data_IF_648791031901
#
_entry.id   IF_648791031901
#
_cell.length_a   1.000
_cell.length_b   1.000
_cell.length_c   1.000
_cell.angle_alpha   90.00
_cell.angle_beta   90.00
_cell.angle_gamma   90.00
#
_symmetry.space_group_name_H-M   'P 1'
#
loop_
_entity.id
_entity.type
_entity.pdbx_description
1 polymer ?
#
# COMPACT_ATOMS: atom_id res chain seq x y z
N UNK A 1 -10.83 16.27 -3.74
CA UNK A 1 -10.85 17.61 -2.77
C UNK A 1 -10.00 18.59 -3.71
N UNK A 2 -9.21 18.16 -4.80
CA UNK A 2 -8.39 19.05 -5.46
C UNK A 2 -7.23 18.87 -5.38
N UNK A 3 -6.53 18.32 -3.85
CA UNK A 3 -4.97 17.49 -3.80
C UNK A 3 -4.41 17.60 -4.65
N UNK A 4 -3.39 17.83 -4.95
CA UNK A 4 -2.20 17.04 -6.16
C UNK A 4 -1.30 16.12 -4.86
N UNK A 5 -1.04 15.00 -5.81
CA UNK A 5 0.27 13.77 -5.33
C UNK A 5 0.92 13.39 -6.37
N UNK A 6 2.18 13.21 -5.97
CA UNK A 6 2.96 12.35 -7.07
C UNK A 6 2.57 11.13 -7.02
N UNK A 7 2.93 10.19 -7.72
CA UNK A 7 3.33 8.83 -7.84
C UNK A 7 4.79 8.12 -8.80
N UNK A 8 5.05 7.24 -8.08
CA UNK A 8 6.34 7.01 -8.25
C UNK A 8 6.31 5.34 -8.21
N UNK A 9 7.42 4.44 -8.46
CA UNK A 9 7.70 3.39 -7.88
C UNK A 9 8.93 2.69 -7.23
N UNK A 10 8.94 2.05 -6.16
CA UNK A 10 9.27 1.94 -5.05
C UNK A 10 9.75 0.36 -5.60
N UNK A 11 10.51 -0.18 -4.01
CA UNK A 11 10.65 -1.32 -3.85
C UNK A 11 9.29 -2.03 -4.18
N UNK A 12 8.99 -3.65 -4.11
CA UNK A 12 8.35 -4.27 -3.44
C UNK A 12 6.85 -4.18 -4.72
N UNK A 13 5.82 -4.41 -3.41
CA UNK A 13 4.68 -3.88 -4.18
C UNK A 13 3.57 -4.42 -5.22
N UNK A 14 4.22 -5.33 -5.65
CA UNK A 14 3.29 -6.27 -6.95
C UNK A 14 3.19 -7.80 -5.99
N UNK A 15 4.60 -7.78 -4.99
CA UNK A 15 4.98 -9.65 -4.70
C UNK A 15 5.12 -10.75 -5.82
N UNK A 16 3.87 -11.90 -5.69
CA UNK A 16 3.15 -12.92 -6.10
C UNK A 16 2.58 -12.24 -7.02
N UNK A 17 1.61 -11.25 -7.33
CA UNK A 17 1.04 -10.58 -8.84
C UNK A 17 1.45 -10.93 -9.73
N UNK A 18 3.16 -10.53 -10.21
CA UNK A 18 3.44 -10.46 -11.24
C UNK A 18 3.64 -11.70 -11.73
N UNK A 19 3.73 -13.14 -11.34
CA UNK A 19 4.15 -14.21 -11.87
C UNK A 19 2.40 -14.93 -11.70
N UNK A 20 1.25 -14.69 -11.29
CA UNK A 20 -0.23 -15.18 -10.53
C UNK A 20 -1.00 -14.19 -12.07
N UNK A 21 -0.77 -13.36 -12.64
CA UNK A 21 -1.05 -12.68 -13.96
C UNK A 21 -0.31 -12.68 -15.15
N UNK A 22 0.43 -13.36 -14.93
CA UNK A 22 1.43 -13.25 -15.96
C UNK A 22 0.90 -13.68 -17.30
N UNK A 23 0.97 -13.15 -18.87
CA UNK A 23 0.05 -13.00 -19.77
C UNK A 23 -1.60 -13.16 -19.36
N UNK A 24 -1.63 -12.49 -18.47
CA UNK A 24 -3.41 -12.26 -18.21
C UNK A 24 -3.69 -10.94 -18.11
N UNK A 25 -2.85 -10.31 -17.99
CA UNK A 25 -2.57 -8.30 -17.84
C UNK A 25 -2.16 -7.93 -19.25
N UNK A 26 -2.15 -7.00 -19.61
CA UNK A 26 -0.95 -6.29 -20.44
C UNK A 26 0.04 -5.57 -19.76
N UNK A 27 -0.63 -4.85 -18.47
CA UNK A 27 0.41 -3.97 -17.45
C UNK A 27 -0.53 -3.93 -16.13
N UNK A 28 0.46 -4.54 -15.35
CA UNK A 28 0.37 -4.36 -13.76
C UNK A 28 1.52 -3.57 -13.10
N UNK A 29 1.16 -2.62 -12.67
CA UNK A 29 1.84 -1.74 -11.90
C UNK A 29 1.18 -1.36 -10.17
N UNK A 30 2.69 -1.25 -9.64
CA UNK A 30 2.40 -0.40 -8.36
C UNK A 30 3.17 1.09 -8.04
N UNK A 31 2.56 2.06 -7.35
CA UNK A 31 3.27 2.99 -6.96
C UNK A 31 2.90 3.92 -5.87
N UNK A 32 4.02 4.02 -5.43
CA UNK A 32 3.78 4.24 -4.12
C UNK A 32 3.17 6.00 -4.32
N UNK A 33 2.77 6.07 -3.48
CA UNK A 33 1.67 7.81 -3.50
C UNK A 33 2.45 8.93 -2.33
N UNK A 34 3.06 9.96 -2.51
CA UNK A 34 3.52 11.37 -1.75
C UNK A 34 3.10 12.50 -2.13
N UNK A 35 3.24 13.50 -1.71
CA UNK A 35 3.30 14.96 -1.50
C UNK A 35 3.92 15.37 -2.61
N UNK A 36 4.03 16.37 -3.68
CA UNK A 36 4.14 16.51 -4.85
C UNK A 36 6.02 17.54 -4.35
N UNK A 37 6.87 16.98 -4.78
CA UNK A 37 8.18 17.31 -4.73
C UNK A 37 9.16 16.01 -3.79
N UNK A 38 8.33 15.24 -3.27
CA UNK A 38 9.24 14.51 -2.49
C UNK A 38 10.45 13.25 -2.87
N UNK A 39 9.90 13.00 -4.27
CA UNK A 39 10.63 11.84 -4.73
C UNK A 39 12.43 12.34 -5.31
N UNK A 40 12.09 14.06 -5.71
CA UNK A 40 12.83 15.05 -6.00
C UNK A 40 14.07 15.19 -4.88
N UNK A 41 13.20 15.37 -3.67
CA UNK A 41 13.97 16.22 -2.61
C UNK A 41 14.67 14.60 -1.47
N UNK A 42 14.27 13.06 -2.14
CA UNK A 42 14.75 12.08 -2.08
C UNK A 42 16.13 11.56 -2.60
N UNK A 43 16.17 12.13 -4.34
CA UNK A 43 16.78 11.97 -5.03
C UNK A 43 18.33 12.73 -4.79
N UNK A 44 17.95 14.14 -4.43
CA UNK A 44 18.72 15.05 -4.24
C UNK A 44 19.67 14.51 -2.31
N UNK A 45 18.89 13.80 -1.93
CA UNK A 45 19.87 13.44 -0.63
C UNK A 45 20.42 12.22 -0.56
N UNK A 46 20.07 11.55 -1.87
CA UNK A 46 20.80 9.74 -1.79
C UNK A 46 21.21 10.39 -3.01
N UNK A 47 21.42 11.22 -3.88
CA UNK A 47 22.48 10.99 -5.07
C UNK A 47 22.96 11.93 -5.11
N UNK A 48 22.83 13.05 -5.34
CA UNK A 48 23.63 14.73 -4.93
C UNK A 48 24.25 14.67 -3.54
N UNK A 49 24.04 14.25 -2.40
CA UNK A 49 24.48 14.70 -1.40
C UNK A 49 25.07 13.05 -1.05
N UNK A 50 24.68 12.37 -1.87
CA UNK A 50 25.66 10.54 -1.62
C UNK A 50 25.29 10.01 -0.18
N UNK A 51 24.28 10.79 0.56
CA UNK A 51 23.78 10.06 2.02
C UNK A 51 23.78 8.22 1.88
N UNK A 52 23.16 8.16 0.55
CA UNK A 52 22.82 6.45 0.49
C UNK A 52 24.08 5.89 0.84
N UNK A 53 25.30 5.94 0.74
CA UNK A 53 26.51 5.57 1.33
C UNK A 53 26.54 5.97 2.80
N UNK A 54 26.04 6.91 3.53
CA UNK A 54 26.21 7.02 4.89
C UNK A 54 25.14 6.98 5.72
N UNK A 55 24.41 5.59 5.74
CA UNK A 55 23.22 5.48 6.48
C UNK A 55 22.90 5.96 7.88
N UNK A 56 23.85 6.07 8.47
CA UNK A 56 24.19 6.46 10.35
C UNK A 56 23.45 8.25 10.00
N UNK A 57 24.04 8.73 9.07
CA UNK A 57 24.05 10.34 8.61
C UNK A 57 22.52 10.54 8.69
N UNK A 58 21.85 9.71 7.60
CA UNK A 58 20.73 9.48 6.90
C UNK A 58 19.57 9.82 8.28
N UNK A 59 19.83 8.53 8.80
CA UNK A 59 19.08 8.02 9.68
C UNK A 59 18.91 8.63 11.19
N UNK A 60 19.76 9.94 11.62
CA UNK A 60 19.86 10.43 12.88
C UNK A 60 19.75 12.06 12.19
N UNK A 61 19.73 12.48 10.07
CA UNK A 61 18.43 13.48 10.27
C UNK A 61 17.55 13.57 10.09
N UNK A 62 16.80 11.73 9.39
CA UNK A 62 15.41 11.97 9.92
C UNK A 62 14.61 11.47 11.04
N UNK A 63 15.76 10.72 12.27
CA UNK A 63 14.89 10.55 13.34
C UNK A 63 14.94 12.07 14.32
N UNK A 64 15.68 12.83 14.04
CA UNK A 64 15.89 14.38 14.05
C UNK A 64 15.41 15.51 13.75
N UNK A 65 15.21 15.58 12.66
CA UNK A 65 14.91 16.96 11.69
C UNK A 65 13.48 16.68 11.09
N UNK A 66 12.85 14.85 11.15
CA UNK A 66 11.55 14.98 10.53
C UNK A 66 10.20 14.85 11.56
N UNK A 67 9.55 15.41 11.66
CA UNK A 67 8.36 15.33 12.55
C UNK A 67 7.98 14.35 12.51
N UNK A 68 7.14 13.72 13.86
CA UNK A 68 6.65 12.70 13.89
C UNK A 68 5.40 13.03 14.14
N UNK A 69 4.07 12.54 13.50
CA UNK A 69 3.07 12.55 13.77
C UNK A 69 2.12 11.56 13.74
N UNK A 70 0.86 12.28 14.11
CA UNK A 70 -0.01 10.44 14.25
C UNK A 70 -1.29 11.34 13.30
N UNK A 71 -1.21 12.44 13.33
CA UNK A 71 -2.14 13.18 11.79
C UNK A 71 -1.80 13.36 10.51
N UNK A 72 -1.57 11.43 10.39
CA UNK A 72 -1.38 11.33 9.13
C UNK A 72 -2.55 10.66 8.07
N UNK A 73 -2.42 10.50 6.57
CA UNK A 73 -3.11 9.84 6.20
C UNK A 73 -2.51 8.65 4.56
N UNK A 74 -3.19 7.52 5.36
CA UNK A 74 -2.69 6.52 3.82
C UNK A 74 -3.79 7.15 2.55
N UNK A 75 -3.68 6.90 1.64
CA UNK A 75 -4.18 6.37 0.23
C UNK A 75 -4.04 5.35 -0.14
N UNK A 76 -5.23 4.81 -0.84
CA UNK A 76 -5.39 3.52 -1.03
C UNK A 76 -6.05 4.11 -3.20
N UNK A 77 -5.26 3.66 -3.67
CA UNK A 77 -5.80 3.80 -4.97
C UNK A 77 -5.75 2.69 -6.06
N UNK A 78 -6.62 2.11 -6.05
CA UNK A 78 -6.29 0.70 -7.05
C UNK A 78 -7.32 0.94 -8.58
N UNK A 79 -7.01 0.87 -9.27
CA UNK A 79 -7.32 0.82 -10.83
C UNK A 79 -7.43 0.00 -11.74
N UNK A 80 -8.59 -0.93 -12.20
CA UNK A 80 -8.73 -2.00 -13.01
C UNK A 80 -9.47 -1.65 -14.35
N UNK A 81 -9.03 -1.86 -15.16
CA UNK A 81 -9.61 -1.52 -16.81
C UNK A 81 -9.67 -3.18 -17.27
N UNK A 82 -10.56 -3.24 -17.96
CA UNK A 82 -10.87 -4.79 -18.67
C UNK A 82 -11.97 -4.93 -19.40
N UNK A 83 -12.32 -5.93 -20.19
CA UNK A 83 -13.69 -6.13 -20.50
C UNK A 83 -14.22 -7.22 -19.80
N UNK A 84 -15.64 -6.69 -19.73
CA UNK A 84 -16.41 -7.33 -19.21
C UNK A 84 -17.50 -7.85 -20.24
N UNK A 85 -17.81 -8.53 -20.62
CA UNK A 85 -18.87 -9.17 -21.56
C UNK A 85 -18.89 -8.16 -23.02
N UNK A 86 -17.27 -8.43 -23.54
CA UNK A 86 -16.98 -7.42 -24.54
C UNK A 86 -17.26 -5.79 -24.29
N UNK A 87 -17.51 -5.50 -23.05
CA UNK A 87 -17.13 -3.74 -23.20
C UNK A 87 -16.44 -3.56 -21.79
N UNK A 88 -15.48 -2.40 -22.62
CA UNK A 88 -14.37 -2.23 -21.71
C UNK A 88 -14.85 -1.19 -20.52
N UNK A 89 -14.76 -1.88 -19.28
CA UNK A 89 -14.61 -1.03 -18.41
C UNK A 89 -13.54 -0.76 -17.27
N UNK A 90 -14.19 0.13 -16.50
CA UNK A 90 -13.06 0.95 -14.87
C UNK A 90 -13.74 0.77 -14.07
N UNK A 91 -12.93 0.16 -13.38
CA UNK A 91 -13.43 -0.14 -11.30
C UNK A 91 -12.39 0.94 -10.98
N UNK A 92 -12.20 1.48 -10.19
CA UNK A 92 -11.54 2.19 -9.04
C UNK A 92 -11.95 2.11 -7.66
N UNK A 93 -11.15 2.09 -7.31
CA UNK A 93 -11.01 1.86 -5.27
C UNK A 93 -10.13 3.04 -4.99
N UNK A 94 -10.84 3.74 -4.34
CA UNK A 94 -10.42 5.45 -3.66
C UNK A 94 -10.78 4.83 -2.39
N UNK A 95 -9.23 5.46 -1.26
CA UNK A 95 -9.94 5.30 0.18
C UNK A 95 -8.75 6.22 0.92
N UNK A 96 -8.96 6.99 1.81
CA UNK A 96 -8.46 7.85 2.57
C UNK A 96 -8.92 7.76 3.71
N UNK A 97 -7.76 6.94 4.65
CA UNK A 97 -7.42 6.31 5.71
C UNK A 97 -6.87 7.53 6.66
N UNK A 98 -7.42 7.55 7.99
CA UNK A 98 -6.81 9.04 8.86
C UNK A 98 -6.39 8.12 10.79
N UNK A 99 -5.18 8.63 10.13
CA UNK A 99 -5.09 8.04 12.07
C UNK A 99 -6.22 8.65 12.78
N UNK A 100 -6.51 8.18 14.30
CA UNK A 100 -7.08 8.38 15.29
C UNK A 100 -6.51 8.62 16.35
N UNK A 101 -6.96 9.03 17.76
CA UNK A 101 -6.50 9.42 19.04
C UNK A 101 -5.14 8.58 19.48
N UNK A 102 -5.33 7.03 19.27
CA UNK A 102 -4.57 5.85 19.90
C UNK A 102 -3.83 5.76 18.93
N UNK A 103 -3.58 5.48 17.34
CA UNK A 103 -2.89 4.95 16.11
C UNK A 103 -3.07 6.17 14.79
N UNK A 104 -2.04 5.99 14.75
CA UNK A 104 -1.44 7.00 13.30
C UNK A 104 -2.20 6.29 12.11
N UNK A 105 -2.63 6.56 11.40
CA UNK A 105 -2.76 5.32 9.71
C UNK A 105 -1.86 4.50 9.57
N UNK A 106 -0.49 4.64 9.31
CA UNK A 106 0.46 3.68 8.88
C UNK A 106 0.04 2.69 9.93
N UNK A 107 -0.29 2.88 10.85
CA UNK A 107 0.14 1.71 12.38
C UNK A 107 -1.40 0.40 12.29
N UNK A 108 -2.56 1.40 11.66
CA UNK A 108 -3.73 1.30 11.92
C UNK A 108 -4.10 0.23 10.28
N UNK A 109 -3.22 0.97 9.60
CA UNK A 109 -3.75 0.33 8.15
C UNK A 109 -2.77 -1.41 7.94
N UNK A 110 -1.25 -1.47 8.66
CA UNK A 110 -0.55 -2.15 8.68
C UNK A 110 -1.10 -3.40 9.82
N UNK A 111 -1.72 -3.27 10.98
CA UNK A 111 -1.81 -3.75 11.91
C UNK A 111 -2.98 -4.57 11.13
N UNK A 112 -4.04 -3.32 10.98
CA UNK A 112 -5.56 -4.31 10.67
C UNK A 112 -5.27 -5.36 9.35
N UNK A 113 -4.20 -4.70 8.34
CA UNK A 113 -4.02 -5.88 6.89
C UNK A 113 -3.48 -7.27 7.83
N UNK A 114 -2.52 -7.23 8.38
CA UNK A 114 -2.45 -8.61 8.87
C UNK A 114 -3.52 -9.42 9.87
N UNK A 115 -3.52 -8.47 10.75
CA UNK A 115 -4.63 -9.04 11.82
C UNK A 115 -6.01 -9.26 11.17
N UNK A 116 -6.67 -9.16 9.78
CA UNK A 116 -7.46 -9.26 8.50
C UNK A 116 -7.42 -10.65 8.23
N UNK A 117 -6.16 -10.67 7.99
CA UNK A 117 -5.78 -12.17 6.93
C UNK A 117 -5.71 -13.25 8.43
N UNK A 118 -5.04 -12.96 9.60
CA UNK A 118 -5.07 -13.70 10.45
C UNK A 118 -6.56 -14.61 11.24
N UNK A 119 -7.26 -13.44 11.42
CA UNK A 119 -8.65 -13.82 11.30
C UNK A 119 -9.41 -14.79 10.39
N UNK A 120 -8.97 -14.47 9.09
CA UNK A 120 -9.29 -15.48 8.33
C UNK A 120 -9.28 -16.54 7.68
N UNK A 121 -7.66 -16.97 8.87
CA UNK A 121 -7.32 -18.03 9.04
C UNK A 121 -7.88 -18.76 10.10
N UNK A 122 -7.82 -18.11 11.17
CA UNK A 122 -8.40 -18.42 12.50
C UNK A 122 -10.16 -18.95 12.19
N UNK A 123 -10.59 -18.21 11.39
CA UNK A 123 -12.21 -18.97 10.96
C UNK A 123 -12.20 -20.00 9.67
N UNK A 124 -10.69 -20.79 8.90
CA UNK A 124 -11.01 -21.52 8.12
C UNK A 124 -11.57 -20.77 6.90
N UNK A 125 -11.53 -19.41 6.51
CA UNK A 125 -11.69 -19.07 4.88
C UNK A 125 -10.58 -18.97 3.96
N UNK A 126 -9.01 -19.06 4.60
CA UNK A 126 -8.33 -19.88 4.33
C UNK A 126 -7.24 -21.04 4.55
N UNK A 127 -6.60 -21.78 3.34
CA UNK A 127 -5.69 -22.90 3.51
C UNK A 127 -4.86 -22.96 4.75
N UNK A 128 -4.81 -24.11 5.22
CA UNK A 128 -4.10 -23.85 6.52
C UNK A 128 -2.43 -24.57 5.88
N UNK A 129 -2.32 -25.30 5.00
CA UNK A 129 -1.20 -25.61 4.54
C UNK A 129 -0.56 -24.95 2.75
N UNK A 130 0.29 -24.86 2.77
CA UNK A 130 1.15 -24.05 2.06
C UNK A 130 1.52 -22.30 1.73
N UNK A 131 1.76 -22.04 0.68
CA UNK A 131 1.88 -20.54 0.60
C UNK A 131 0.53 -19.69 0.05
N UNK A 132 0.18 -18.96 1.19
CA UNK A 132 -0.96 -18.49 0.78
C UNK A 132 -0.69 -16.94 0.06
N UNK A 133 -0.78 -16.80 -1.52
CA UNK A 133 -1.21 -15.45 -2.19
C UNK A 133 -1.97 -14.71 -1.41
N UNK A 134 -1.43 -13.43 -1.32
CA UNK A 134 -2.04 -12.20 -1.52
C UNK A 134 -3.66 -12.00 -2.10
N UNK A 135 -3.36 -12.03 -3.58
CA UNK A 135 -4.16 -12.31 -4.23
C UNK A 135 -5.26 -13.30 -4.46
N UNK A 136 -5.02 -14.24 -3.67
CA UNK A 136 -5.72 -15.15 -3.56
C UNK A 136 -7.14 -15.01 -2.48
N UNK A 137 -7.16 -14.66 -1.84
CA UNK A 137 -7.90 -13.92 -0.47
C UNK A 137 -9.20 -13.55 -1.07
N UNK A 138 -10.56 -13.51 -0.49
CA UNK A 138 -11.29 -13.13 -1.00
C UNK A 138 -11.72 -11.54 -0.32
N UNK A 139 -11.66 -10.99 -1.10
CA UNK A 139 -11.88 -9.56 -0.73
C UNK A 139 -12.69 -9.12 0.64
N UNK A 140 -14.11 -9.72 0.16
CA UNK A 140 -15.37 -9.63 0.86
C UNK A 140 -15.44 -9.93 2.45
N UNK A 141 -15.07 -11.40 2.29
CA UNK A 141 -14.33 -12.27 3.28
C UNK A 141 -13.00 -11.21 4.56
N UNK A 142 -12.19 -10.48 3.46
CA UNK A 142 -11.07 -9.95 4.14
C UNK A 142 -11.87 -8.31 4.97
N UNK A 143 -12.90 -7.55 3.80
CA UNK A 143 -13.02 -6.10 4.47
C UNK A 143 -14.80 -6.66 5.53
N UNK A 144 -15.30 -7.92 5.41
CA UNK A 144 -16.50 -8.55 6.56
C UNK A 144 -15.82 -8.70 7.94
N UNK A 145 -14.32 -8.74 8.28
CA UNK A 145 -14.29 -9.21 9.49
C UNK A 145 -13.69 -7.81 10.44
N UNK A 146 -14.10 -7.86 11.21
CA UNK A 146 -13.80 -6.59 12.36
C UNK A 146 -12.45 -6.12 12.04
N UNK A 147 -11.48 -6.64 11.63
CA UNK A 147 -9.93 -5.83 11.09
C UNK A 147 -10.02 -5.33 9.77
N UNK A 148 -10.56 -5.92 9.06
CA UNK A 148 -10.86 -5.47 7.28
C UNK A 148 -11.63 -4.15 7.23
N UNK A 149 -12.39 -3.64 8.20
CA UNK A 149 -13.69 -2.49 8.16
C UNK A 149 -13.14 -1.12 8.20
N UNK A 150 -11.51 -1.53 8.28
CA UNK A 150 -11.04 -0.16 7.75
C UNK A 150 -10.69 0.32 6.72
N UNK A 151 -10.71 -0.94 5.99
CA UNK A 151 -10.39 -0.81 4.43
C UNK A 151 -12.36 -0.53 3.42
N UNK A 152 -13.14 -0.57 4.32
CA UNK A 152 -14.46 -1.40 3.92
C UNK A 152 -15.17 0.47 3.36
#
# INVERSE_FOLDING_TARGET
DGESFEAFNTSGGCATMCETYENKVETLSYKTIRYPGHLNHMKFLFNDLHLKKNKEVLEKLFDKEVPRTKNDVIIFFVKVIGLIDGVLQEQTYLRKIYGDENYSAIQLTTASGVCSVLKMYLDGKISNKGFVKQESLSWKDFIENKFGQVYA
#
